data_IF_373969643931
#
_entry.id   IF_373969643931
#
_cell.length_a   1.000
_cell.length_b   1.000
_cell.length_c   1.000
_cell.angle_alpha   90.00
_cell.angle_beta   90.00
_cell.angle_gamma   90.00
#
_symmetry.space_group_name_H-M   'P 1'
#
loop_
_entity.id
_entity.type
_entity.pdbx_description
1 polymer ?
#
# COMPACT_ATOMS: atom_id res chain seq x y z
N UNK A 1 26.30 -43.02 -8.40
CA UNK A 1 25.17 -43.18 -7.92
C UNK A 1 24.12 -41.96 -7.71
N UNK A 2 23.79 -41.28 -8.14
CA UNK A 2 23.51 -39.65 -7.72
C UNK A 2 22.17 -39.64 -7.52
N UNK A 3 22.05 -39.48 -6.24
CA UNK A 3 20.35 -39.10 -5.18
C UNK A 3 19.87 -37.95 -5.81
N UNK A 4 18.79 -38.44 -6.44
CA UNK A 4 18.34 -36.50 -6.69
C UNK A 4 17.34 -36.90 -5.66
N UNK A 5 17.29 -35.31 -4.66
CA UNK A 5 16.57 -34.82 -3.92
C UNK A 5 15.64 -34.52 -4.60
N UNK A 6 14.26 -34.78 -3.12
CA UNK A 6 13.36 -34.85 -3.86
C UNK A 6 12.44 -33.23 -3.90
N UNK A 7 11.75 -32.78 -5.06
CA UNK A 7 11.54 -31.92 -5.05
C UNK A 7 10.02 -31.37 -3.71
N UNK A 8 10.43 -30.26 -3.02
CA UNK A 8 9.07 -30.01 -2.05
C UNK A 8 8.21 -29.44 -2.69
N UNK A 9 6.78 -30.45 -2.36
CA UNK A 9 5.88 -30.34 -3.07
C UNK A 9 5.36 -28.71 -2.80
N UNK A 10 4.66 -27.70 -4.35
CA UNK A 10 4.37 -26.60 -4.16
C UNK A 10 3.12 -27.12 -3.82
N UNK A 11 3.11 -25.92 -2.60
CA UNK A 11 2.00 -25.78 -1.60
C UNK A 11 0.78 -24.79 -2.45
N UNK A 12 -0.25 -26.10 -2.90
CA UNK A 12 -0.91 -25.29 -3.61
C UNK A 12 -2.32 -24.53 -2.94
N UNK A 13 -1.69 -23.58 -2.68
CA UNK A 13 -2.91 -22.61 -2.00
C UNK A 13 -4.27 -22.66 -2.91
N UNK A 14 -5.66 -22.85 -1.34
CA UNK A 14 -6.48 -23.25 -2.06
C UNK A 14 -7.44 -22.77 -3.21
N UNK A 15 -7.78 -22.80 -4.00
CA UNK A 15 -8.91 -22.13 -5.30
C UNK A 15 -9.45 -20.45 -4.87
N UNK A 16 -8.90 -19.72 -5.43
CA UNK A 16 -10.14 -17.94 -5.06
C UNK A 16 -11.04 -17.71 -5.45
N UNK A 17 -11.33 -17.85 -4.47
CA UNK A 17 -12.72 -17.59 -4.85
C UNK A 17 -13.30 -16.00 -4.33
N UNK A 18 -14.08 -15.31 -4.73
CA UNK A 18 -13.59 -13.81 -4.55
C UNK A 18 -15.13 -13.47 -3.77
N UNK A 19 -14.77 -12.57 -2.34
CA UNK A 19 -15.85 -12.62 -1.70
C UNK A 19 -16.00 -10.86 -0.99
N UNK A 20 -17.24 -10.55 -1.67
CA UNK A 20 -17.92 -9.60 -1.52
C UNK A 20 -17.74 -8.66 -0.38
N UNK A 21 -17.38 -7.96 0.63
CA UNK A 21 -17.86 -7.75 2.02
C UNK A 21 -18.61 -6.38 2.05
N UNK A 22 -19.83 -6.66 2.05
CA UNK A 22 -20.96 -5.79 2.40
C UNK A 22 -21.06 -5.16 4.11
N UNK A 23 -21.80 -4.04 4.19
CA UNK A 23 -21.86 -3.33 5.71
C UNK A 23 -22.16 -4.76 6.73
N UNK A 24 -22.79 -5.57 6.30
CA UNK A 24 -23.85 -6.58 7.34
C UNK A 24 -22.10 -7.93 7.36
N UNK A 25 -21.55 -7.99 6.65
CA UNK A 25 -20.52 -8.90 6.84
C UNK A 25 -19.21 -8.17 7.93
N UNK A 26 -19.35 -6.49 7.11
CA UNK A 26 -17.95 -5.86 8.19
C UNK A 26 -18.28 -5.57 9.34
N UNK A 27 -19.57 -5.49 9.48
CA UNK A 27 -20.00 -5.80 11.05
C UNK A 27 -19.39 -6.54 11.81
N UNK A 28 -20.01 -8.06 11.16
CA UNK A 28 -19.98 -9.48 12.08
C UNK A 28 -18.41 -9.36 12.01
N UNK A 29 -17.57 -9.35 11.10
CA UNK A 29 -16.28 -9.63 11.51
C UNK A 29 -15.46 -8.63 12.68
N UNK A 30 -16.46 -7.52 12.38
CA UNK A 30 -15.72 -6.27 13.75
C UNK A 30 -16.29 -6.54 14.65
N UNK A 31 -17.52 -7.59 15.00
CA UNK A 31 -18.29 -8.06 16.21
C UNK A 31 -17.29 -9.35 16.42
N UNK A 32 -16.41 -9.51 15.80
CA UNK A 32 -15.19 -10.96 16.10
C UNK A 32 -15.53 -11.96 15.87
N UNK A 33 -17.02 -11.99 15.14
CA UNK A 33 -17.07 -13.37 14.25
C UNK A 33 -15.91 -14.23 13.96
N UNK A 34 -15.97 -15.48 13.86
CA UNK A 34 -15.02 -16.06 13.27
C UNK A 34 -14.69 -16.84 11.83
N UNK A 35 -15.78 -16.21 10.80
CA UNK A 35 -15.31 -15.98 9.67
C UNK A 35 -14.00 -16.49 8.74
N UNK A 36 -13.86 -17.91 9.37
CA UNK A 36 -13.02 -18.45 8.85
C UNK A 36 -12.25 -18.05 7.66
N UNK A 37 -12.91 -18.44 6.35
CA UNK A 37 -13.12 -18.01 5.22
C UNK A 37 -12.33 -16.73 4.60
N UNK A 38 -13.33 -15.62 5.34
CA UNK A 38 -12.74 -14.29 4.80
C UNK A 38 -11.28 -13.90 6.05
N UNK A 39 -11.44 -14.52 7.23
CA UNK A 39 -10.28 -14.76 7.79
C UNK A 39 -9.25 -14.99 6.85
N UNK A 40 -9.42 -16.27 6.67
CA UNK A 40 -8.03 -16.85 5.63
C UNK A 40 -7.40 -16.28 4.55
N UNK A 41 -8.32 -15.51 3.85
CA UNK A 41 -8.48 -15.11 2.90
C UNK A 41 -7.25 -13.32 3.20
N UNK A 42 -7.95 -12.71 4.02
CA UNK A 42 -6.90 -11.44 3.96
C UNK A 42 -5.91 -11.84 5.00
N UNK A 43 -5.84 -13.07 5.47
CA UNK A 43 -4.13 -13.09 5.76
C UNK A 43 -3.45 -13.67 4.60
N UNK A 44 -3.58 -14.20 3.41
CA UNK A 44 -2.95 -14.14 2.09
C UNK A 44 -2.02 -13.36 1.56
N UNK A 45 -0.73 -13.48 1.32
CA UNK A 45 -0.04 -12.85 0.94
C UNK A 45 0.71 -13.00 -0.75
N UNK A 46 -0.37 -13.54 -1.18
CA UNK A 46 -0.30 -14.04 -2.70
C UNK A 46 -1.45 -13.94 -3.54
N UNK A 47 -2.41 -13.07 -2.67
CA UNK A 47 -3.36 -12.16 -3.50
C UNK A 47 -3.45 -11.01 -3.33
N UNK A 48 -4.29 -10.36 -4.71
CA UNK A 48 -4.79 -9.00 -4.49
C UNK A 48 -6.50 -8.85 -3.38
N UNK A 49 -6.64 -8.07 -2.86
CA UNK A 49 -7.76 -7.74 -2.55
C UNK A 49 -8.20 -5.95 -3.03
N UNK A 50 -9.42 -6.52 -3.64
CA UNK A 50 -9.91 -4.53 -4.40
C UNK A 50 -11.00 -3.94 -3.45
N UNK A 51 -10.78 -2.65 -3.48
CA UNK A 51 -11.32 -1.87 -2.71
C UNK A 51 -12.09 -1.04 -3.94
N UNK A 52 -13.46 -0.85 -3.92
CA UNK A 52 -14.00 0.21 -4.33
C UNK A 52 -14.48 1.53 -3.34
N UNK A 53 -14.61 2.65 -3.97
CA UNK A 53 -14.97 3.85 -3.40
C UNK A 53 -16.02 4.42 -3.91
N UNK A 54 -17.55 3.93 -3.37
CA UNK A 54 -18.79 4.30 -4.20
C UNK A 54 -18.93 6.13 -3.80
N UNK A 55 -18.77 6.36 -5.53
CA UNK A 55 -18.90 7.88 -5.96
C UNK A 55 -17.86 8.13 -5.79
N UNK A 56 -16.57 7.39 -6.19
CA UNK A 56 -15.26 8.01 -5.78
C UNK A 56 -14.61 9.28 -6.62
N UNK A 57 -15.44 8.94 -7.93
CA UNK A 57 -15.04 10.65 -9.05
C UNK A 57 -15.39 11.66 -8.44
N UNK A 58 -16.29 11.74 -7.32
CA UNK A 58 -16.50 12.75 -6.56
C UNK A 58 -15.18 13.51 -5.94
N UNK A 59 -14.26 12.92 -5.85
CA UNK A 59 -13.10 13.37 -4.92
C UNK A 59 -12.00 12.89 -5.96
N UNK A 60 -10.90 13.88 -5.72
CA UNK A 60 -9.78 13.76 -5.84
C UNK A 60 -8.54 12.31 -5.70
N UNK A 61 -8.09 11.44 -5.99
CA UNK A 61 -7.45 10.69 -6.17
C UNK A 61 -6.60 10.71 -4.89
N UNK A 62 -5.67 11.75 -3.69
CA UNK A 62 -4.97 12.27 -2.77
C UNK A 62 -6.21 12.10 -1.94
N UNK A 63 -7.13 13.05 -1.59
CA UNK A 63 -8.30 13.05 -0.65
C UNK A 63 -8.63 11.54 -0.49
N UNK A 64 -9.29 11.19 -1.57
CA UNK A 64 -9.45 9.47 -1.04
C UNK A 64 -8.64 8.35 -0.42
N UNK A 65 -7.03 8.60 -0.91
CA UNK A 65 -6.50 7.34 -0.43
C UNK A 65 -5.50 7.67 0.61
N UNK A 66 -5.00 9.59 1.27
CA UNK A 66 -5.05 9.63 2.43
C UNK A 66 -6.64 9.62 3.83
N UNK A 67 -7.67 9.58 3.46
CA UNK A 67 -8.48 9.51 4.65
C UNK A 67 -8.82 7.75 4.72
N UNK A 68 -8.13 6.78 3.77
CA UNK A 68 -8.34 5.44 3.57
C UNK A 68 -7.09 5.14 4.64
N UNK A 69 -5.96 5.95 4.11
CA UNK A 69 -4.60 5.21 4.88
C UNK A 69 -4.68 5.90 6.55
N UNK A 70 -5.47 6.94 6.46
CA UNK A 70 -5.60 7.29 8.00
C UNK A 70 -6.43 6.37 9.16
N UNK A 71 -7.47 6.17 8.11
CA UNK A 71 -8.57 5.24 9.07
C UNK A 71 -8.19 3.77 9.00
N UNK A 72 -6.76 3.40 8.48
CA UNK A 72 -6.01 2.34 8.39
C UNK A 72 -4.98 2.18 9.59
N UNK A 73 -4.70 3.27 10.23
CA UNK A 73 -3.20 3.57 10.88
C UNK A 73 -3.29 2.84 12.06
N UNK A 74 -1.92 2.05 13.12
CA UNK A 74 -1.02 1.67 12.46
C UNK A 74 -0.67 0.90 11.48
N UNK A 75 -1.79 0.27 10.37
CA UNK A 75 -2.09 -0.78 10.33
C UNK A 75 -1.65 -0.35 8.31
N UNK A 76 -0.98 -1.02 7.79
CA UNK A 76 -0.36 -1.01 6.69
C UNK A 76 -1.48 -1.22 5.40
N UNK A 77 -1.47 -0.38 4.62
CA UNK A 77 -2.15 -0.75 2.99
C UNK A 77 -1.52 0.24 2.34
N UNK A 78 -0.45 -0.28 1.04
CA UNK A 78 -0.23 0.35 -0.01
C UNK A 78 -1.27 -0.10 -1.42
N UNK A 79 -1.97 1.62 -1.51
CA UNK A 79 -2.69 1.45 -2.37
C UNK A 79 -2.22 1.23 -4.06
N UNK A 80 -2.51 0.48 -4.90
CA UNK A 80 -1.62 0.62 -6.26
C UNK A 80 -2.95 0.36 -7.54
N UNK A 81 -3.01 0.95 -8.48
CA UNK A 81 -3.69 1.21 -9.72
C UNK A 81 -4.88 1.24 -9.27
N UNK A 82 -5.12 2.57 -8.72
CA UNK A 82 -5.89 3.33 -8.67
C UNK A 82 -6.53 4.03 -9.38
N UNK A 83 -7.96 3.56 -10.08
CA UNK A 83 -8.52 3.96 -11.27
C UNK A 83 -10.13 4.76 -11.20
N UNK A 84 -10.24 5.71 -11.55
CA UNK A 84 -11.96 5.83 -11.69
C UNK A 84 -12.54 5.20 -13.00
N UNK A 85 -13.49 4.50 -12.83
CA UNK A 85 -14.50 3.85 -13.35
C UNK A 85 -15.67 4.20 -13.19
N UNK A 86 -16.54 5.34 -14.04
CA UNK A 86 -18.05 5.92 -14.34
C UNK A 86 -17.72 6.33 -12.81
N UNK A 87 -18.57 6.44 -11.86
CA UNK A 87 -18.53 7.35 -10.70
C UNK A 87 -17.83 6.93 -9.83
N UNK A 88 -17.34 5.10 -10.15
CA UNK A 88 -16.87 5.14 -8.55
C UNK A 88 -15.05 5.24 -9.19
N UNK A 89 -14.55 4.88 -7.93
CA UNK A 89 -13.01 4.61 -7.74
C UNK A 89 -12.56 3.43 -7.16
N UNK A 90 -11.57 2.80 -7.91
CA UNK A 90 -10.84 1.16 -7.39
C UNK A 90 -9.53 1.18 -7.28
N UNK A 91 -9.05 0.59 -6.17
CA UNK A 91 -7.77 0.42 -6.26
C UNK A 91 -7.50 -1.28 -5.60
N UNK A 92 -6.40 -1.70 -5.84
CA UNK A 92 -5.94 -2.92 -5.18
C UNK A 92 -4.98 -2.84 -4.26
N UNK A 93 -5.19 -3.61 -3.39
CA UNK A 93 -3.98 -3.96 -1.86
C UNK A 93 -3.88 -5.38 -1.97
N UNK A 94 -2.73 -6.01 -1.34
CA UNK A 94 -1.78 -7.13 -0.79
C UNK A 94 -1.30 -7.18 0.63
N UNK A 95 -1.22 -7.89 1.37
CA UNK A 95 -0.52 -8.01 2.61
C UNK A 95 -1.15 -6.53 3.72
N UNK A 96 -2.46 -6.52 3.36
CA UNK A 96 -3.27 -5.88 4.21
C UNK A 96 -4.13 -6.02 5.19
N UNK A 97 -4.30 -7.62 5.30
CA UNK A 97 -5.49 -7.73 6.43
C UNK A 97 -6.00 -7.23 7.63
N UNK A 98 -5.04 -6.73 8.76
CA UNK A 98 -5.17 -5.51 9.63
C UNK A 98 -5.92 -4.44 8.92
N UNK A 99 -5.44 -3.81 7.93
CA UNK A 99 -5.85 -2.71 7.41
C UNK A 99 -7.56 -2.59 6.99
N UNK A 100 -7.44 -3.80 5.99
CA UNK A 100 -8.88 -3.95 6.29
C UNK A 100 -9.83 -4.69 7.41
N UNK A 101 -9.28 -5.17 8.40
CA UNK A 101 -10.14 -5.53 9.58
C UNK A 101 -10.24 -3.86 10.34
N UNK A 102 -9.75 -2.65 10.14
CA UNK A 102 -10.03 -1.80 10.71
C UNK A 102 -10.99 -1.07 9.83
N UNK A 103 -10.97 -1.12 8.33
CA UNK A 103 -11.62 -0.47 7.89
C UNK A 103 -13.24 -1.40 7.78
N UNK A 104 -13.76 -2.77 8.28
CA UNK A 104 -14.66 -3.19 8.68
C UNK A 104 -15.23 -2.42 9.77
N UNK A 105 -14.16 -2.00 11.10
CA UNK A 105 -14.26 -2.13 12.54
C UNK A 105 -15.28 -0.71 11.96
N UNK A 106 -15.10 0.12 10.93
CA UNK A 106 -15.83 1.37 10.77
C UNK A 106 -16.92 1.50 10.06
N UNK A 107 -17.38 0.16 9.71
CA UNK A 107 -18.62 -0.27 8.73
C UNK A 107 -18.49 0.13 7.46
N UNK A 108 -17.38 0.02 7.13
CA UNK A 108 -16.96 0.70 5.53
C UNK A 108 -17.04 2.07 5.07
N UNK A 109 -17.28 3.31 6.69
CA UNK A 109 -17.58 4.10 5.83
C UNK A 109 -16.65 4.82 6.71
N UNK A 110 -15.80 5.39 6.25
CA UNK A 110 -14.68 6.89 6.82
C UNK A 110 -15.06 8.10 6.43
N UNK A 111 -14.30 8.97 6.94
CA UNK A 111 -14.02 10.35 6.69
C UNK A 111 -13.23 11.28 6.06
N UNK A 112 -13.87 11.76 4.69
CA UNK A 112 -11.80 12.19 4.33
C UNK A 112 -11.52 13.45 4.78
N UNK A 113 -10.76 14.67 4.55
CA UNK A 113 -10.21 15.36 5.45
C UNK A 113 -11.08 16.70 5.48
N UNK A 114 -12.66 16.65 4.90
CA UNK A 114 -13.82 18.03 4.61
C UNK A 114 -14.60 17.22 5.58
N UNK A 115 -14.67 16.04 6.41
CA UNK A 115 -15.62 15.32 6.78
C UNK A 115 -16.63 14.50 6.34
N UNK A 116 -16.80 14.48 5.15
CA UNK A 116 -17.81 13.98 4.06
C UNK A 116 -16.88 12.08 4.26
N UNK A 117 -18.78 11.83 4.03
CA UNK A 117 -18.83 10.16 4.34
C UNK A 117 -18.09 9.60 3.25
N UNK A 118 -17.11 8.75 2.79
CA UNK A 118 -16.43 7.92 1.97
C UNK A 118 -17.07 6.57 2.09
N UNK A 119 -17.61 5.87 1.37
CA UNK A 119 -18.33 4.87 1.49
C UNK A 119 -17.22 3.54 0.75
N UNK A 120 -16.79 2.87 1.16
CA UNK A 120 -15.89 1.86 0.54
C UNK A 120 -16.49 0.07 0.62
N UNK A 121 -16.97 -0.43 -0.27
CA UNK A 121 -16.87 -2.02 -0.55
C UNK A 121 -15.33 -2.90 -0.46
N UNK A 122 -14.99 -3.58 -0.04
CA UNK A 122 -14.33 -4.62 -0.28
C UNK A 122 -14.04 -5.66 -0.80
N UNK A 123 -13.48 -6.11 -2.06
CA UNK A 123 -13.62 -7.89 -2.52
C UNK A 123 -12.49 -8.74 -2.18
N UNK A 124 -12.68 -9.24 -1.40
CA UNK A 124 -11.14 -10.52 -0.92
C UNK A 124 -11.00 -11.21 -1.64
N UNK A 125 -9.82 -11.54 -2.05
CA UNK A 125 -9.38 -12.51 -3.00
C UNK A 125 -9.84 -12.32 -4.77
N UNK A 126 -9.48 -10.77 -4.84
CA UNK A 126 -9.98 -9.83 -6.39
C UNK A 126 -9.09 -10.88 -7.04
N UNK A 127 -7.46 -11.17 -7.37
CA UNK A 127 -7.09 -11.56 -8.21
C UNK A 127 -5.59 -12.17 -7.53
N UNK A 128 -4.85 -13.31 -8.27
CA UNK A 128 -3.66 -14.16 -7.49
C UNK A 128 -2.81 -13.23 -8.07
N UNK A 129 -1.51 -12.79 -7.34
CA UNK A 129 -0.24 -11.78 -7.69
C UNK A 129 0.25 -12.31 -8.62
N UNK A 130 0.06 -13.76 -9.09
CA UNK A 130 0.51 -14.68 -10.65
C UNK A 130 -0.43 -13.90 -12.10
N UNK A 131 -1.62 -13.59 -11.66
CA UNK A 131 -2.29 -12.74 -12.91
C UNK A 131 -2.34 -11.32 -12.96
N UNK A 132 -1.94 -10.98 -11.93
CA UNK A 132 -1.80 -9.45 -12.37
C UNK A 132 -0.47 -8.92 -11.21
N UNK A 133 0.34 -9.07 -11.85
CA UNK A 133 1.51 -8.58 -11.62
C UNK A 133 1.94 -7.20 -11.83
N UNK A 134 2.73 -6.65 -10.28
CA UNK A 134 2.94 -5.15 -10.02
C UNK A 134 4.32 -5.33 -9.52
N UNK A 135 5.31 -4.65 -9.73
CA UNK A 135 6.58 -4.13 -9.70
C UNK A 135 6.68 -3.29 -8.97
N UNK A 136 6.71 -3.15 -7.94
CA UNK A 136 6.56 -1.95 -7.24
C UNK A 136 8.05 -1.76 -6.79
N UNK A 137 8.94 -2.19 -6.02
CA UNK A 137 10.16 -2.88 -5.65
C UNK A 137 11.07 -1.69 -7.13
N UNK A 138 11.19 -2.62 -8.24
CA UNK A 138 11.41 -1.93 -9.42
C UNK A 138 11.37 -0.72 -9.87
N UNK A 139 9.97 -0.19 -9.64
CA UNK A 139 9.62 1.37 -10.18
C UNK A 139 10.33 2.35 -8.69
N UNK A 140 9.81 2.08 -7.51
CA UNK A 140 10.96 2.55 -6.64
C UNK A 140 12.26 2.90 -6.77
N UNK A 141 13.31 2.01 -7.32
CA UNK A 141 14.42 1.61 -7.56
C UNK A 141 14.52 2.74 -9.19
N UNK A 142 13.72 2.99 -9.68
CA UNK A 142 13.91 3.51 -10.95
C UNK A 142 13.43 5.28 -10.29
N UNK A 143 12.88 5.23 -10.26
CA UNK A 143 12.24 6.66 -9.58
C UNK A 143 13.51 6.79 -8.32
N UNK A 144 13.73 6.32 -7.30
CA UNK A 144 15.15 6.58 -6.40
C UNK A 144 16.65 7.39 -7.27
N UNK A 145 16.83 6.04 -8.53
CA UNK A 145 18.18 6.35 -9.10
C UNK A 145 17.69 7.91 -10.01
N UNK A 146 16.62 7.80 -11.09
CA UNK A 146 16.04 9.02 -11.38
C UNK A 146 16.79 10.35 -10.55
N UNK A 147 16.12 10.74 -9.38
CA UNK A 147 16.11 11.51 -7.86
C UNK A 147 17.81 11.79 -7.22
N UNK A 148 18.82 11.21 -7.97
CA UNK A 148 19.98 11.22 -6.98
C UNK A 148 20.59 12.10 -8.17
N UNK A 149 21.51 12.65 -7.94
CA UNK A 149 22.19 13.63 -8.30
C UNK A 149 23.96 13.09 -7.55
N UNK A 150 24.26 12.63 -8.89
CA UNK A 150 26.26 11.92 -8.53
C UNK A 150 26.91 13.09 -8.05
N UNK A 151 26.61 14.36 -8.97
CA UNK A 151 27.79 15.34 -8.73
C UNK A 151 27.47 16.14 -7.33
N UNK A 152 26.21 16.79 -6.87
CA UNK A 152 25.84 17.19 -5.40
C UNK A 152 25.83 16.20 -4.64
N UNK A 153 25.83 14.89 -4.96
CA UNK A 153 25.29 13.42 -4.21
C UNK A 153 24.67 13.83 -3.12
N UNK A 154 23.17 14.18 -3.88
CA UNK A 154 21.85 14.72 -3.45
C UNK A 154 21.44 13.56 -4.20
N UNK A 155 20.37 12.90 -2.91
CA UNK A 155 18.94 12.48 -3.20
C UNK A 155 17.67 13.03 -2.94
N UNK A 156 17.02 13.73 -4.41
CA UNK A 156 15.76 14.02 -3.93
C UNK A 156 14.50 13.73 -3.73
N UNK A 157 13.47 13.15 -2.48
CA UNK A 157 12.78 12.78 -2.79
C UNK A 157 11.25 13.80 -2.15
N UNK A 158 11.74 14.87 -2.62
CA UNK A 158 10.68 16.25 -2.58
C UNK A 158 9.44 15.78 -3.62
N UNK A 159 8.06 15.42 -2.87
CA UNK A 159 7.22 15.53 -3.26
C UNK A 159 6.89 13.64 -3.88
N UNK A 160 7.49 13.00 -3.16
CA UNK A 160 8.09 11.29 -3.50
C UNK A 160 6.71 10.60 -4.28
N UNK A 161 5.78 10.66 -3.78
CA UNK A 161 4.42 10.36 -4.27
C UNK A 161 4.03 10.26 -5.38
N UNK A 162 4.17 11.67 -6.06
CA UNK A 162 4.06 12.25 -6.95
C UNK A 162 4.74 12.13 -8.23
N UNK A 163 6.40 11.37 -8.03
CA UNK A 163 6.56 10.65 -8.89
C UNK A 163 5.90 10.75 -10.07
N UNK A 164 6.14 10.77 -11.15
CA UNK A 164 4.90 10.13 -12.60
C UNK A 164 5.55 8.85 -12.80
N UNK A 165 6.77 8.37 -12.42
CA UNK A 165 6.54 6.66 -12.52
C UNK A 165 5.98 6.21 -11.57
N UNK A 166 6.23 6.90 -10.08
CA UNK A 166 5.15 5.99 -8.98
C UNK A 166 4.00 6.29 -8.97
N UNK A 167 3.24 7.44 -8.97
CA UNK A 167 2.05 7.79 -8.92
C UNK A 167 0.96 7.14 -9.48
N UNK A 168 1.29 6.92 -11.36
CA UNK A 168 0.61 5.95 -11.59
C UNK A 168 0.14 4.51 -11.49
N UNK A 169 0.98 3.91 -10.64
CA UNK A 169 1.19 2.77 -10.57
C UNK A 169 0.62 2.74 -8.98
N UNK A 170 1.29 3.18 -7.89
CA UNK A 170 1.38 2.94 -6.48
C UNK A 170 1.39 4.20 -5.61
N UNK A 171 0.85 4.21 -4.63
CA UNK A 171 0.32 5.20 -3.98
C UNK A 171 1.38 5.15 -2.40
N UNK A 172 2.30 5.66 -2.75
CA UNK A 172 3.51 5.50 -1.32
C UNK A 172 3.56 7.27 -0.71
N UNK A 173 3.27 7.11 -0.44
CA UNK A 173 3.17 8.73 0.55
C UNK A 173 4.05 8.56 1.61
N UNK A 174 5.28 9.58 1.76
CA UNK A 174 6.39 9.00 2.70
C UNK A 174 5.82 9.65 4.34
N UNK A 175 4.96 10.44 4.32
CA UNK A 175 4.06 10.55 5.95
C UNK A 175 3.81 9.31 6.35
N UNK A 176 3.54 8.11 5.39
CA UNK A 176 3.91 6.76 6.82
C UNK A 176 4.48 6.65 6.55
N UNK A 177 5.31 5.89 8.03
CA UNK A 177 6.85 5.77 8.57
C UNK A 177 6.89 4.13 8.12
N UNK A 178 5.91 3.23 7.77
CA UNK A 178 6.40 2.21 6.95
C UNK A 178 6.82 2.35 5.78
N UNK A 179 6.22 3.06 5.06
CA UNK A 179 6.30 3.50 2.98
C UNK A 179 7.99 4.22 3.30
N UNK A 180 7.99 5.33 4.56
CA UNK A 180 9.62 6.46 4.47
C UNK A 180 10.94 5.35 4.95
N UNK A 181 10.13 4.21 5.61
CA UNK A 181 11.36 3.54 6.22
C UNK A 181 12.07 2.24 4.59
N UNK A 182 11.15 1.88 4.13
CA UNK A 182 11.15 0.92 3.32
C UNK A 182 11.76 1.84 1.82
N UNK A 183 11.37 2.81 1.65
CA UNK A 183 12.14 3.82 0.95
C UNK A 183 13.61 4.52 0.99
N UNK A 184 13.76 4.83 2.19
CA UNK A 184 14.68 5.29 2.83
C UNK A 184 16.08 3.81 2.70
N UNK A 185 15.24 2.66 3.47
CA UNK A 185 16.24 1.63 2.95
C UNK A 185 16.86 0.85 1.89
N UNK A 186 15.45 1.27 1.00
CA UNK A 186 16.27 1.25 -0.51
C UNK A 186 17.19 2.04 -0.89
N UNK A 187 16.65 3.37 -1.15
CA UNK A 187 18.07 4.28 -0.83
C UNK A 187 19.17 3.87 -1.10
N UNK A 188 19.27 3.52 0.34
CA UNK A 188 20.46 3.12 1.38
C UNK A 188 21.45 1.57 0.63
N UNK A 189 20.66 0.80 0.01
CA UNK A 189 20.72 -0.35 -0.82
C UNK A 189 21.12 0.05 -2.17
N UNK A 190 20.42 1.21 -3.09
CA UNK A 190 20.60 0.87 -4.31
C UNK A 190 21.26 2.20 -4.81
N UNK A 191 21.48 3.22 -3.89
CA UNK A 191 22.47 4.48 -4.56
C UNK A 191 23.62 4.75 -3.67
N UNK A 192 24.84 4.68 -4.87
CA UNK A 192 25.76 5.37 -3.41
C UNK A 192 26.10 6.29 -2.56
N UNK A 193 26.77 6.24 -2.20
CA UNK A 193 26.70 6.97 -0.76
C UNK A 193 26.31 8.56 -0.90
N UNK A 194 25.12 9.14 -0.73
CA UNK A 194 24.55 10.28 -0.26
C UNK A 194 25.13 11.27 0.59
N UNK A 195 25.34 12.52 0.34
CA UNK A 195 25.68 13.09 1.25
C UNK A 195 24.40 14.17 1.97
N UNK A 196 23.36 14.34 1.34
CA UNK A 196 22.23 15.48 1.11
C UNK A 196 21.01 14.93 1.01
N UNK A 197 19.90 14.90 1.90
CA UNK A 197 18.46 14.40 1.31
C UNK A 197 17.56 15.07 1.52
N UNK A 198 17.11 15.73 0.18
CA UNK A 198 15.72 16.51 0.58
C UNK A 198 14.54 15.43 0.35
N UNK A 199 13.75 15.71 1.97
CA UNK A 199 12.68 15.21 2.17
C UNK A 199 11.89 16.19 2.14
N UNK A 200 11.49 17.34 1.50
CA UNK A 200 10.64 18.55 1.23
C UNK A 200 9.12 18.04 0.99
N UNK A 201 8.50 18.51 1.73
CA UNK A 201 6.65 18.68 0.92
C UNK A 201 6.13 17.05 0.88
N UNK A 202 6.38 16.66 1.95
CA UNK A 202 5.96 15.19 2.04
C UNK A 202 5.50 14.52 3.45
N UNK A 203 4.76 16.21 3.62
CA UNK A 203 3.95 15.98 4.86
C UNK A 203 4.39 14.79 5.77
N UNK A 204 5.57 15.31 6.13
CA UNK A 204 6.17 14.26 7.06
C UNK A 204 5.67 14.65 8.77
N UNK A 205 5.11 14.18 9.89
CA UNK A 205 4.34 14.45 10.55
C UNK A 205 5.53 13.79 11.57
N UNK A 206 6.26 13.25 11.65
CA UNK A 206 7.27 12.52 12.42
C UNK A 206 8.63 12.66 12.18
N UNK A 207 10.10 12.40 12.60
CA UNK A 207 11.28 11.82 11.93
C UNK A 207 11.74 10.60 12.54
N UNK A 208 10.83 9.94 13.22
CA UNK A 208 11.21 8.70 13.25
C UNK A 208 11.86 7.85 12.40
N UNK A 209 11.61 7.57 10.78
CA UNK A 209 11.71 6.61 9.67
C UNK A 209 12.75 7.49 9.65
N UNK A 210 13.91 8.57 10.01
CA UNK A 210 14.61 9.30 9.85
C UNK A 210 15.58 8.51 11.05
N UNK A 211 15.65 9.01 12.08
CA UNK A 211 16.14 8.22 13.31
C UNK A 211 16.64 6.51 12.96
N UNK A 212 15.25 5.94 12.32
CA UNK A 212 15.54 4.58 12.17
C UNK A 212 16.87 4.75 10.96
N UNK A 213 16.55 5.37 9.94
CA UNK A 213 17.51 5.07 8.89
C UNK A 213 19.15 5.49 8.99
N UNK A 214 19.74 5.78 10.10
CA UNK A 214 21.13 6.08 10.51
C UNK A 214 21.64 6.93 9.31
N UNK A 215 20.79 8.24 9.03
CA UNK A 215 21.50 9.05 8.77
C UNK A 215 22.51 10.17 9.33
N UNK A 216 23.27 10.90 8.59
CA UNK A 216 24.16 11.32 9.38
C UNK A 216 24.12 13.00 9.36
N UNK A 217 23.46 13.54 8.32
CA UNK A 217 22.95 14.80 8.06
C UNK A 217 21.25 14.88 7.16
N UNK A 218 20.69 15.93 7.45
CA UNK A 218 19.50 16.99 6.91
C UNK A 218 19.73 17.62 6.85
N UNK A 219 19.29 18.29 5.29
CA UNK A 219 19.41 19.44 4.88
C UNK A 219 17.40 20.03 5.02
#
# INVERSE_FOLDING_TARGET
>A
MNQMKPDKPVQQNPPIVPVQMDSSIAIRIAMGAKMSYERSLMARTDIWHKVRVIRGSLYDKETVLKAILRATEPADLIPVKYQVCGEDAYFIARNCGPALEKLCKTNLIIKNVMGDAVILVITLGYASIHDLKIHIQPLLLTALTKRYDPNQKTLNLEHFHMDPDIDKTVYCPMSQLRTSNHVLKLAKTAIATFEHLNLQRNELITLSAIENSNLTSIN
#
